data_IF_423191961133
#
_entry.id   IF_423191961133
#
_cell.length_a   1.000
_cell.length_b   1.000
_cell.length_c   1.000
_cell.angle_alpha   90.00
_cell.angle_beta   90.00
_cell.angle_gamma   90.00
#
_symmetry.space_group_name_H-M   'P 1'
#
loop_
_entity.id
_entity.type
_entity.pdbx_description
1 polymer ?
#
# COMPACT_ATOMS: atom_id res chain seq x y z
N UNK A 1 37.88 -12.85 -12.10
CA UNK A 1 37.60 -13.16 -13.74
C UNK A 1 36.43 -13.59 -13.81
N UNK A 2 35.18 -13.12 -14.11
CA UNK A 2 33.70 -13.49 -14.31
C UNK A 2 33.63 -13.88 -15.64
N UNK A 3 33.02 -15.12 -15.50
CA UNK A 3 32.74 -16.04 -16.94
C UNK A 3 32.17 -15.60 -17.79
N UNK A 4 31.97 -14.10 -18.14
CA UNK A 4 31.78 -13.48 -19.01
C UNK A 4 33.25 -13.13 -19.64
N UNK A 5 34.07 -12.22 -18.51
CA UNK A 5 35.63 -11.85 -19.41
C UNK A 5 36.14 -13.38 -20.06
N UNK A 6 36.21 -14.31 -18.97
CA UNK A 6 36.87 -15.16 -19.61
C UNK A 6 36.62 -15.54 -21.16
N UNK A 7 35.05 -16.09 -21.34
CA UNK A 7 34.66 -16.04 -22.67
C UNK A 7 35.18 -14.99 -23.80
N UNK A 8 35.32 -13.97 -23.68
CA UNK A 8 35.84 -12.57 -24.16
C UNK A 8 37.13 -12.78 -24.49
N UNK A 9 37.83 -13.28 -23.05
CA UNK A 9 39.48 -13.61 -23.41
C UNK A 9 39.80 -14.45 -24.33
N UNK A 10 39.45 -15.96 -24.28
CA UNK A 10 39.24 -17.02 -25.15
C UNK A 10 38.81 -16.65 -26.85
N UNK A 11 37.78 -15.49 -26.48
CA UNK A 11 37.39 -15.33 -28.21
C UNK A 11 37.91 -14.27 -28.79
N UNK A 12 38.89 -13.11 -28.31
CA UNK A 12 39.91 -12.76 -28.65
C UNK A 12 41.30 -13.69 -28.98
N UNK A 13 41.48 -14.50 -28.35
CA UNK A 13 42.68 -15.68 -29.02
C UNK A 13 42.31 -16.47 -29.69
N UNK A 14 40.95 -15.61 -30.70
CA UNK A 14 40.14 -17.02 -31.75
C UNK A 14 40.30 -18.45 -31.52
N UNK A 15 39.90 -18.75 -30.31
CA UNK A 15 39.33 -20.05 -30.14
C UNK A 15 37.60 -20.65 -30.91
N UNK A 16 37.41 -21.30 -31.26
CA UNK A 16 35.91 -21.66 -31.50
C UNK A 16 35.22 -21.54 -30.49
N UNK A 17 34.22 -21.67 -30.67
CA UNK A 17 33.25 -21.16 -29.87
C UNK A 17 32.92 -22.09 -28.97
N UNK A 18 32.92 -23.27 -29.77
CA UNK A 18 32.95 -25.10 -29.38
C UNK A 18 33.90 -25.32 -28.33
N UNK A 19 35.14 -25.01 -28.70
CA UNK A 19 36.69 -24.94 -27.87
C UNK A 19 36.30 -24.34 -26.45
N UNK A 20 35.73 -23.01 -26.34
CA UNK A 20 35.58 -21.86 -25.31
C UNK A 20 34.49 -23.15 -24.55
N UNK A 21 33.33 -23.42 -25.28
CA UNK A 21 32.01 -24.37 -24.22
C UNK A 21 33.17 -25.72 -23.49
N UNK A 22 33.20 -26.11 -23.94
CA UNK A 22 34.46 -27.55 -23.86
C UNK A 22 35.66 -27.07 -22.54
N UNK A 23 35.89 -25.91 -22.78
CA UNK A 23 37.16 -25.73 -22.19
C UNK A 23 36.62 -24.76 -20.27
N UNK A 24 35.13 -24.32 -20.69
CA UNK A 24 34.74 -23.74 -19.89
C UNK A 24 33.56 -24.40 -19.33
N UNK A 25 32.99 -25.53 -19.97
CA UNK A 25 31.87 -26.20 -18.85
C UNK A 25 30.92 -25.87 -19.51
N UNK A 26 30.44 -25.04 -20.21
CA UNK A 26 29.46 -24.18 -20.77
C UNK A 26 28.52 -24.90 -21.73
N UNK A 27 27.31 -24.94 -21.96
CA UNK A 27 26.21 -24.87 -23.69
C UNK A 27 27.25 -23.72 -24.75
N UNK A 28 27.13 -25.00 -25.43
CA UNK A 28 27.68 -24.07 -27.05
C UNK A 28 26.85 -22.92 -27.29
N UNK A 29 25.58 -23.21 -27.23
CA UNK A 29 24.68 -22.27 -27.87
C UNK A 29 24.86 -20.82 -26.88
N UNK A 30 25.00 -21.31 -25.45
CA UNK A 30 25.13 -19.58 -24.55
C UNK A 30 26.63 -18.89 -24.69
N UNK A 31 27.51 -19.66 -24.92
CA UNK A 31 28.71 -18.96 -25.74
C UNK A 31 28.50 -18.41 -26.86
N UNK A 32 27.63 -18.94 -28.10
CA UNK A 32 27.63 -18.40 -29.21
C UNK A 32 26.47 -17.16 -29.18
N UNK A 33 25.35 -17.17 -28.32
CA UNK A 33 24.86 -16.26 -28.42
C UNK A 33 25.14 -14.87 -27.00
N UNK A 34 26.06 -15.28 -26.17
CA UNK A 34 27.16 -14.31 -25.88
C UNK A 34 28.09 -13.48 -26.29
N UNK A 35 28.60 -14.25 -27.56
CA UNK A 35 29.49 -13.74 -28.23
C UNK A 35 29.27 -12.89 -29.59
N UNK A 36 28.10 -13.30 -29.74
CA UNK A 36 27.21 -12.32 -30.74
C UNK A 36 26.40 -10.90 -30.46
N UNK A 37 26.37 -10.83 -29.09
CA UNK A 37 26.16 -9.61 -27.96
C UNK A 37 26.24 -9.31 -27.29
N UNK A 38 27.90 -9.24 -26.40
CA UNK A 38 28.04 -9.60 -25.34
C UNK A 38 28.05 -8.51 -24.29
N UNK A 39 27.26 -7.24 -24.67
CA UNK A 39 26.58 -6.41 -23.78
C UNK A 39 25.13 -6.44 -23.74
N UNK A 40 24.49 -6.90 -24.69
CA UNK A 40 23.17 -7.34 -24.67
C UNK A 40 22.25 -8.68 -24.14
N UNK A 41 23.73 -9.62 -23.57
CA UNK A 41 23.27 -10.72 -23.12
C UNK A 41 22.51 -10.63 -22.36
N UNK A 42 21.72 -10.86 -21.84
CA UNK A 42 20.69 -11.22 -20.51
C UNK A 42 20.27 -10.05 -19.97
N UNK A 43 20.45 -9.04 -20.56
CA UNK A 43 19.73 -7.47 -20.52
C UNK A 43 18.64 -7.12 -20.30
N UNK A 44 17.79 -8.02 -21.35
CA UNK A 44 16.12 -8.00 -21.80
C UNK A 44 15.35 -8.64 -20.48
N UNK A 45 14.69 -7.70 -20.06
CA UNK A 45 13.96 -8.57 -18.88
C UNK A 45 12.53 -8.74 -19.49
N UNK A 46 11.83 -10.13 -19.30
CA UNK A 46 10.57 -10.33 -19.68
C UNK A 46 9.84 -9.64 -18.97
N UNK A 47 8.63 -9.35 -19.88
CA UNK A 47 7.65 -8.52 -19.49
C UNK A 47 6.86 -9.33 -18.65
N UNK A 48 6.55 -8.60 -17.12
CA UNK A 48 5.58 -9.52 -16.36
C UNK A 48 4.13 -9.53 -16.68
N UNK A 49 3.49 -10.17 -16.33
CA UNK A 49 1.70 -10.19 -16.27
C UNK A 49 1.05 -9.10 -16.41
N UNK A 50 0.22 -8.83 -17.20
CA UNK A 50 -0.82 -8.17 -17.28
C UNK A 50 -1.37 -7.51 -16.01
N UNK A 51 -1.21 -6.25 -15.32
CA UNK A 51 -2.05 -6.73 -14.54
C UNK A 51 -3.81 -6.18 -14.24
N UNK A 52 -4.48 -6.90 -13.28
CA UNK A 52 -5.54 -6.99 -13.70
C UNK A 52 -6.84 -5.65 -13.04
N UNK A 53 -5.88 -4.41 -12.40
CA UNK A 53 -6.77 -3.08 -12.24
C UNK A 53 -6.04 -2.80 -13.78
N UNK A 54 -6.98 -1.52 -14.29
CA UNK A 54 -6.80 -0.62 -15.26
C UNK A 54 -6.58 0.46 -14.15
N UNK A 55 -5.69 1.68 -15.00
CA UNK A 55 -5.56 3.02 -14.19
C UNK A 55 -6.63 3.38 -13.53
N UNK A 56 -7.83 3.49 -14.20
CA UNK A 56 -8.87 4.43 -13.68
C UNK A 56 -9.88 3.32 -12.87
N UNK A 57 -9.71 2.12 -12.95
CA UNK A 57 -9.97 0.90 -11.39
C UNK A 57 -9.23 1.57 -10.34
N UNK A 58 -7.82 1.55 -10.21
CA UNK A 58 -7.11 2.31 -9.25
C UNK A 58 -7.96 3.74 -8.82
N UNK A 59 -7.76 4.56 -9.83
CA UNK A 59 -8.42 5.90 -9.46
C UNK A 59 -9.88 5.97 -8.65
N UNK A 60 -10.75 5.57 -9.36
CA UNK A 60 -11.87 5.12 -8.82
C UNK A 60 -12.01 4.63 -7.37
N UNK A 61 -10.91 3.69 -7.50
CA UNK A 61 -11.16 2.85 -5.98
C UNK A 61 -10.03 3.84 -4.53
N UNK A 62 -8.85 4.69 -5.38
CA UNK A 62 -8.28 5.62 -4.32
C UNK A 62 -9.24 6.78 -4.29
N UNK A 63 -10.12 7.13 -4.68
CA UNK A 63 -11.34 8.22 -4.58
C UNK A 63 -12.24 7.75 -3.84
N UNK A 64 -12.66 6.39 -3.90
CA UNK A 64 -13.81 5.85 -3.34
C UNK A 64 -13.10 6.13 -1.88
N UNK A 65 -12.08 5.25 -1.44
CA UNK A 65 -11.25 5.32 -0.39
C UNK A 65 -11.12 6.57 0.81
N UNK A 66 -10.56 7.60 -0.19
CA UNK A 66 -10.08 8.67 0.01
C UNK A 66 -11.53 9.50 1.06
N UNK A 67 -12.85 9.33 0.78
CA UNK A 67 -14.10 9.54 0.85
C UNK A 67 -13.89 9.30 3.01
N UNK A 68 -13.24 8.29 3.43
CA UNK A 68 -12.72 7.52 4.32
C UNK A 68 -14.28 6.90 5.32
N UNK A 69 -14.93 6.53 4.29
CA UNK A 69 -16.42 6.55 4.78
C UNK A 69 -16.46 4.76 4.64
N UNK A 70 -15.90 4.35 4.23
CA UNK A 70 -15.72 2.76 3.40
C UNK A 70 -14.21 1.73 3.63
N UNK A 71 -15.19 0.20 4.35
CA UNK A 71 -13.95 -0.04 4.41
C UNK A 71 -13.70 -1.03 2.98
N UNK A 72 -12.62 -1.64 3.18
CA UNK A 72 -11.77 -2.30 1.93
C UNK A 72 -12.58 -3.77 1.38
N UNK A 73 -13.73 -4.35 2.45
CA UNK A 73 -14.56 -4.76 2.41
C UNK A 73 -15.37 -4.50 1.49
N UNK A 74 -16.05 -3.46 1.86
CA UNK A 74 -17.08 -2.65 1.13
C UNK A 74 -16.69 -2.00 -0.36
N UNK A 75 -15.84 -1.67 -0.59
CA UNK A 75 -15.07 -1.78 -1.61
C UNK A 75 -15.04 -2.48 -2.44
N UNK A 76 -14.71 -3.65 -1.84
CA UNK A 76 -14.48 -4.53 -3.19
C UNK A 76 -16.17 -5.14 -3.43
N UNK A 77 -17.07 -5.08 -2.74
CA UNK A 77 -18.22 -5.36 -3.04
C UNK A 77 -18.57 -4.01 -4.15
N UNK A 78 -18.99 -2.76 -3.64
CA UNK A 78 -19.56 -1.58 -4.65
C UNK A 78 -18.36 -1.92 -5.70
N UNK A 79 -17.24 -2.20 -6.39
CA UNK A 79 -16.89 -1.73 -7.27
C UNK A 79 -16.61 -3.13 -8.03
N UNK A 80 -17.18 -4.32 -7.95
CA UNK A 80 -17.43 -5.78 -8.77
C UNK A 80 -16.14 -6.39 -9.18
N UNK A 81 -15.23 -5.82 -8.08
CA UNK A 81 -13.73 -7.05 -8.38
C UNK A 81 -13.37 -7.87 -8.15
N UNK A 82 -12.66 -9.06 -8.86
CA UNK A 82 -12.92 -10.28 -8.96
C UNK A 82 -11.50 -10.52 -7.89
N UNK A 83 -11.08 -9.43 -7.45
CA UNK A 83 -9.69 -9.35 -6.14
C UNK A 83 -10.05 -9.72 -4.86
N UNK A 84 -9.42 -10.47 -4.03
CA UNK A 84 -9.48 -10.32 -2.77
C UNK A 84 -9.15 -9.05 -2.03
N UNK A 85 -10.43 -9.13 -0.78
CA UNK A 85 -9.85 -7.70 0.00
C UNK A 85 -8.08 -7.33 0.49
N UNK A 86 -7.27 -8.64 0.52
CA UNK A 86 -6.10 -8.10 0.74
C UNK A 86 -5.47 -7.12 -0.50
N UNK A 87 -5.58 -7.67 -1.95
CA UNK A 87 -5.30 -6.78 -3.02
C UNK A 87 -5.73 -5.25 -2.95
N UNK A 88 -6.81 -5.08 -2.65
CA UNK A 88 -7.60 -3.69 -2.52
C UNK A 88 -6.80 -2.94 -1.37
N UNK A 89 -6.52 -3.52 0.17
CA UNK A 89 -5.60 -2.93 1.43
C UNK A 89 -4.22 -2.63 0.57
N UNK A 90 -3.37 -3.85 -0.11
CA UNK A 90 -2.34 -3.21 -0.47
C UNK A 90 -2.09 -1.93 -1.61
N UNK A 91 -3.15 -2.00 -2.32
CA UNK A 91 -3.48 -0.77 -3.14
C UNK A 91 -3.37 0.61 -2.17
N UNK A 92 -4.38 0.38 -1.41
CA UNK A 92 -4.38 1.36 -0.41
C UNK A 92 -3.32 2.28 0.03
N UNK A 93 -2.79 1.03 0.67
CA UNK A 93 -1.53 1.38 1.23
C UNK A 93 -0.32 1.94 0.74
N UNK A 94 -0.14 1.27 -0.89
CA UNK A 94 0.95 1.90 -1.67
C UNK A 94 0.58 3.17 -2.42
N UNK A 95 -0.63 3.79 -2.07
CA UNK A 95 -0.98 5.36 -2.58
C UNK A 95 -0.42 5.49 -1.85
N UNK A 96 0.18 7.49 -2.35
CA UNK A 96 0.95 8.34 -2.00
C UNK A 96 -0.02 9.38 -1.71
N UNK A 97 -1.05 9.63 -1.99
CA UNK A 97 -2.80 10.30 -1.75
C UNK A 97 -3.12 9.84 -0.48
N UNK A 98 -3.04 8.90 -0.10
CA UNK A 98 -3.50 7.95 1.05
C UNK A 98 -2.70 8.25 2.40
N UNK A 99 -2.88 8.78 2.88
CA UNK A 99 -2.22 8.14 5.06
C UNK A 99 -2.71 7.29 5.50
N UNK A 100 -2.06 6.70 5.70
CA UNK A 100 -3.11 5.17 7.08
C UNK A 100 -3.01 6.36 8.42
N UNK A 101 -4.42 6.09 9.05
CA UNK A 101 -4.47 7.25 9.97
C UNK A 101 -5.45 5.96 10.85
N UNK A 102 -5.15 6.38 12.54
CA UNK A 102 -6.09 5.18 13.28
C UNK A 102 -7.44 5.94 13.90
N UNK A 103 -8.31 5.39 13.40
CA UNK A 103 -9.80 5.52 13.72
C UNK A 103 -9.81 6.06 15.18
N UNK A 104 -9.90 7.60 15.66
CA UNK A 104 -10.13 7.62 16.66
C UNK A 104 -11.55 6.93 17.58
N UNK A 105 -11.22 6.34 18.33
CA UNK A 105 -12.51 5.79 18.91
C UNK A 105 -13.25 6.59 19.77
N UNK A 106 -14.87 6.90 19.04
CA UNK A 106 -15.74 7.61 19.31
C UNK A 106 -16.72 6.80 19.93
N UNK A 107 -17.51 6.67 21.07
CA UNK A 107 -18.91 6.02 21.60
C UNK A 107 -19.39 5.73 20.89
N UNK A 108 -20.38 4.89 20.67
CA UNK A 108 -20.90 4.55 19.57
C UNK A 108 -22.54 5.29 19.70
N UNK A 109 -23.11 5.93 18.80
CA UNK A 109 -24.02 6.97 18.95
C UNK A 109 -25.25 6.16 17.92
N UNK A 110 -26.44 5.72 18.72
CA UNK A 110 -27.43 5.45 18.47
C UNK A 110 -28.71 7.09 17.90
N UNK A 111 -29.01 6.39 16.53
CA UNK A 111 -29.94 7.55 15.67
C UNK A 111 -30.70 8.48 16.82
N UNK A 112 -31.52 7.49 18.17
CA UNK A 112 -32.10 8.80 18.72
C UNK A 112 -31.17 9.51 19.69
N UNK A 113 -29.68 8.83 20.10
CA UNK A 113 -28.65 9.37 20.70
C UNK A 113 -28.04 10.85 20.09
N UNK A 114 -28.08 10.96 18.60
CA UNK A 114 -27.71 12.18 17.65
C UNK A 114 -29.00 13.26 17.94
N UNK A 115 -30.50 13.09 18.01
CA UNK A 115 -31.70 13.35 17.91
C UNK A 115 -31.82 14.16 19.21
N UNK A 116 -31.69 13.68 20.40
CA UNK A 116 -31.44 13.94 21.34
C UNK A 116 -30.67 15.14 22.03
N UNK A 117 -29.18 14.63 21.20
CA UNK A 117 -27.97 15.84 21.45
C UNK A 117 -27.99 17.12 20.77
N UNK A 118 -28.80 16.59 18.96
CA UNK A 118 -28.80 18.21 18.35
C UNK A 118 -30.40 18.87 19.09
N UNK A 119 -31.08 18.62 19.80
CA UNK A 119 -32.29 18.69 20.38
C UNK A 119 -31.94 20.16 21.44
N UNK A 120 -30.79 19.15 22.56
CA UNK A 120 -30.50 19.76 23.60
C UNK A 120 -29.46 20.90 23.14
N UNK A 121 -28.92 20.91 22.30
CA UNK A 121 -27.97 22.01 21.90
C UNK A 121 -28.69 22.89 20.91
N UNK A 122 -29.62 23.22 20.44
CA UNK A 122 -30.50 23.84 20.39
C UNK A 122 -31.20 24.52 21.22
N UNK A 123 -31.95 24.16 22.36
CA UNK A 123 -32.53 24.34 23.19
C UNK A 123 -31.70 25.16 24.15
N UNK A 124 -30.29 25.11 24.42
CA UNK A 124 -29.15 25.38 25.10
C UNK A 124 -28.69 26.96 24.53
N UNK A 125 -28.73 27.00 22.80
CA UNK A 125 -28.53 28.49 22.02
C UNK A 125 -29.44 29.21 22.16
N UNK A 126 -30.89 28.71 22.62
CA UNK A 126 -32.09 29.51 22.76
C UNK A 126 -32.41 30.19 23.76
N UNK A 127 -32.18 29.18 25.20
CA UNK A 127 -32.03 29.43 26.41
C UNK A 127 -31.83 30.63 27.29
N UNK A 128 -31.03 31.46 26.50
CA UNK A 128 -30.75 32.70 27.42
C UNK A 128 -29.46 32.00 28.78
N UNK A 129 -29.33 31.17 28.93
CA UNK A 129 -28.97 30.69 30.09
C UNK A 129 -27.20 31.35 30.31
N UNK A 130 -27.31 31.68 31.31
CA UNK A 130 -25.87 32.36 31.92
C UNK A 130 -25.05 31.45 32.07
N UNK A 131 -24.35 31.21 31.00
CA UNK A 131 -22.78 30.26 31.49
C UNK A 131 -21.71 31.03 32.41
N UNK A 132 -21.85 31.86 32.71
CA UNK A 132 -20.67 32.36 33.75
C UNK A 132 -21.58 31.71 35.27
N UNK A 133 -22.43 31.44 35.42
CA UNK A 133 -23.03 30.84 36.52
C UNK A 133 -23.17 29.11 36.60
N UNK A 134 -22.75 28.70 35.96
CA UNK A 134 -22.67 27.56 35.51
C UNK A 134 -21.29 26.62 35.40
N UNK A 135 -21.32 25.67 36.75
CA UNK A 135 -19.84 24.84 37.15
C UNK A 135 -20.15 23.48 36.78
N UNK A 136 -19.13 23.08 35.23
CA UNK A 136 -18.60 21.94 35.41
C UNK A 136 -18.13 21.25 35.32
N UNK A 137 -18.35 19.88 35.85
CA UNK A 137 -17.23 19.24 36.84
C UNK A 137 -17.49 17.72 36.06
N UNK A 138 -16.69 16.73 35.70
CA UNK A 138 -16.36 15.39 35.04
C UNK A 138 -15.22 14.92 36.52
N UNK A 139 -15.20 13.55 36.00
CA UNK A 139 -14.87 12.82 36.57
C UNK A 139 -13.43 12.20 36.08
N UNK A 140 -12.29 13.02 36.02
CA UNK A 140 -11.41 12.05 35.23
C UNK A 140 -10.86 11.27 36.15
N UNK A 141 -10.12 9.79 35.58
CA UNK A 141 -9.33 9.10 35.84
C UNK A 141 -7.68 9.91 35.72
N UNK A 142 -6.81 10.00 36.58
CA UNK A 142 -5.06 10.19 36.63
C UNK A 142 -4.43 8.99 36.88
N UNK A 143 -3.68 8.27 35.94
CA UNK A 143 -2.76 7.15 36.47
C UNK A 143 -1.68 8.01 36.06
N UNK A 144 -0.58 7.66 37.56
CA UNK A 144 0.81 8.23 37.51
C UNK A 144 1.74 7.79 36.44
N UNK A 145 1.35 6.51 35.81
CA UNK A 145 2.52 5.66 35.33
C UNK A 145 2.64 5.97 33.85
N UNK A 146 1.62 6.80 33.08
CA UNK A 146 1.99 7.43 31.72
C UNK A 146 0.65 7.04 30.79
N UNK A 147 0.50 7.49 29.50
CA UNK A 147 -0.42 7.92 29.07
C UNK A 147 -1.65 6.45 29.32
N UNK A 148 -2.97 6.98 29.66
CA UNK A 148 -3.41 6.48 29.75
C UNK A 148 -4.95 5.40 28.15
N UNK A 149 -4.39 4.63 28.04
CA UNK A 149 -4.41 4.18 26.68
C UNK A 149 -3.78 4.64 25.96
N UNK A 150 -2.27 4.58 25.54
CA UNK A 150 -1.88 4.38 23.94
C UNK A 150 -2.16 3.04 23.80
N UNK A 151 -3.19 2.49 23.36
CA UNK A 151 -3.44 1.11 22.60
C UNK A 151 -2.98 1.26 21.10
N UNK A 152 -1.55 1.96 20.39
CA UNK A 152 -1.13 2.38 19.71
C UNK A 152 0.71 2.83 19.54
N UNK A 153 0.96 1.69 19.45
CA UNK A 153 2.18 1.31 19.06
C UNK A 153 2.43 0.39 18.08
#
# INVERSE_FOLDING_TARGET
MAERERILAYHDTKMSVRAIAKKLGLSVDAVARFVKAPRAYNTAKRPGLKPKFSQRDLGRLISEASKGLTSAKRLKFNQGVPNGVRRIQQILSGSELLRWEMRQKMPWMTPSHMKARRAWAREQLVSGRDWASVIFSDEKKFNLDGPDGIQGY
#
